data_IF_234436595307
#
_entry.id   IF_234436595307
#
_cell.length_a   1.000
_cell.length_b   1.000
_cell.length_c   1.000
_cell.angle_alpha   90.00
_cell.angle_beta   90.00
_cell.angle_gamma   90.00
#
_symmetry.space_group_name_H-M   'P 1'
#
loop_
_entity.id
_entity.type
_entity.pdbx_description
1 polymer ?
#
# COMPACT_ATOMS: atom_id res chain seq x y z
N UNK A 1 -0.52 11.81 -4.25
CA UNK A 1 0.76 11.33 -5.21
C UNK A 1 2.10 11.11 -4.33
N UNK A 2 3.06 10.29 -4.96
CA UNK A 2 4.62 10.05 -4.40
C UNK A 2 5.25 11.59 -3.97
N UNK A 3 5.45 12.58 -4.74
CA UNK A 3 5.71 13.98 -4.99
C UNK A 3 4.72 14.50 -3.54
N UNK A 4 3.66 14.52 -3.20
CA UNK A 4 2.87 15.50 -2.32
C UNK A 4 3.54 14.53 -0.85
N UNK A 5 3.51 13.10 -1.07
CA UNK A 5 3.76 12.31 0.18
C UNK A 5 5.52 12.69 0.31
N UNK A 6 6.16 12.56 -0.22
CA UNK A 6 7.53 13.51 0.67
C UNK A 6 7.55 14.97 0.76
N UNK A 7 6.82 15.69 -0.48
CA UNK A 7 6.73 17.38 0.19
C UNK A 7 6.47 17.31 1.94
N UNK A 8 5.10 16.58 1.93
CA UNK A 8 4.41 16.80 3.17
C UNK A 8 5.02 15.97 4.21
N UNK A 9 6.24 15.05 4.16
CA UNK A 9 6.66 14.27 5.20
C UNK A 9 7.76 15.12 5.51
N UNK A 10 8.03 15.60 4.27
CA UNK A 10 9.01 16.43 5.04
C UNK A 10 9.11 18.09 5.78
N UNK A 11 7.86 17.96 5.70
CA UNK A 11 7.34 19.54 6.59
C UNK A 11 7.08 18.80 7.87
N UNK A 12 6.47 17.71 8.05
CA UNK A 12 5.79 17.04 9.33
C UNK A 12 7.34 16.66 9.95
N UNK A 13 8.53 15.84 9.34
CA UNK A 13 9.58 16.03 9.27
C UNK A 13 9.73 16.77 10.63
N UNK A 14 10.18 17.79 9.54
CA UNK A 14 10.76 18.98 10.34
C UNK A 14 9.95 19.66 11.51
N UNK A 15 8.83 19.52 11.94
CA UNK A 15 7.72 20.22 13.02
C UNK A 15 7.76 19.10 14.15
N UNK A 16 8.08 17.73 13.42
CA UNK A 16 8.00 16.50 14.44
C UNK A 16 9.09 15.80 14.77
N UNK A 17 10.62 15.87 14.90
CA UNK A 17 11.65 15.38 14.74
C UNK A 17 11.70 14.15 15.39
N UNK A 18 10.56 13.54 16.12
CA UNK A 18 10.44 12.53 17.35
C UNK A 18 9.51 11.57 16.12
N UNK A 19 9.05 11.39 15.11
CA UNK A 19 8.22 10.89 14.74
C UNK A 19 8.33 9.11 14.78
N UNK A 20 7.82 8.59 14.54
CA UNK A 20 7.96 7.38 14.70
C UNK A 20 7.25 6.15 13.64
N UNK A 21 6.20 6.49 13.40
CA UNK A 21 5.32 5.81 12.40
C UNK A 21 4.61 6.92 11.40
N UNK A 22 4.50 6.30 10.09
CA UNK A 22 3.72 7.15 9.21
C UNK A 22 3.19 5.97 8.75
N UNK A 23 1.67 6.53 7.90
CA UNK A 23 0.57 5.87 7.61
C UNK A 23 0.35 6.26 6.23
N UNK A 24 0.76 6.03 5.01
CA UNK A 24 0.24 6.48 3.15
C UNK A 24 -0.93 5.37 3.20
N UNK A 25 -2.14 6.49 2.96
CA UNK A 25 -3.45 5.38 2.42
C UNK A 25 -3.49 4.81 1.28
N UNK A 26 -1.65 5.36 0.59
CA UNK A 26 -1.81 4.28 -0.90
C UNK A 26 -0.34 4.07 -0.75
N UNK A 27 -0.24 3.35 -1.74
CA UNK A 27 1.81 3.12 -1.68
C UNK A 27 2.26 3.98 -2.66
N UNK A 28 1.62 4.35 -3.28
CA UNK A 28 2.48 5.47 -3.92
C UNK A 28 2.64 6.85 -2.85
N UNK A 29 1.88 7.01 -1.93
CA UNK A 29 2.37 8.25 -0.64
C UNK A 29 3.11 7.80 -0.12
N UNK A 30 3.17 6.17 0.24
CA UNK A 30 3.83 5.97 1.43
C UNK A 30 5.68 5.75 0.83
N UNK A 31 5.71 5.56 -0.70
CA UNK A 31 6.59 5.32 -1.42
C UNK A 31 7.48 7.08 -1.31
N UNK A 32 6.95 7.81 -1.54
CA UNK A 32 7.52 9.26 -1.19
C UNK A 32 7.54 9.50 -0.20
N UNK A 33 7.14 9.10 0.83
CA UNK A 33 7.55 9.14 2.48
C UNK A 33 8.50 8.61 2.87
N UNK A 34 9.00 7.73 2.11
CA UNK A 34 9.99 6.95 2.36
C UNK A 34 11.45 7.20 1.79
N UNK A 35 11.15 7.91 0.50
CA UNK A 35 12.39 8.96 0.37
C UNK A 35 12.60 10.34 1.04
N UNK A 36 11.32 10.77 1.78
CA UNK A 36 11.55 12.14 2.14
C UNK A 36 12.74 11.83 3.84
N UNK A 37 12.11 10.63 4.50
CA UNK A 37 12.58 9.76 5.48
C UNK A 37 13.89 9.29 5.68
N UNK A 38 14.31 8.88 4.48
CA UNK A 38 15.82 8.06 3.72
C UNK A 38 16.35 9.49 3.41
N UNK A 39 16.23 10.42 3.03
CA UNK A 39 16.56 11.90 2.76
C UNK A 39 16.89 12.75 4.09
N UNK A 40 16.58 12.49 5.03
CA UNK A 40 16.09 12.79 6.48
C UNK A 40 17.49 12.14 7.22
N UNK A 41 17.85 11.09 6.69
CA UNK A 41 18.62 9.98 7.54
C UNK A 41 17.73 9.55 8.90
N UNK A 42 16.31 9.18 8.55
CA UNK A 42 15.94 8.98 9.61
C UNK A 42 15.19 7.20 9.65
N UNK A 43 15.77 6.97 8.75
CA UNK A 43 15.52 5.11 8.13
C UNK A 43 15.28 4.79 9.30
N UNK A 44 16.46 4.31 10.23
CA UNK A 44 16.02 3.51 11.31
C UNK A 44 15.44 4.08 12.61
N UNK A 45 14.71 5.29 12.35
CA UNK A 45 13.55 5.89 13.47
C UNK A 45 12.47 5.54 13.09
N UNK A 46 11.45 5.77 11.88
CA UNK A 46 10.57 5.91 11.10
C UNK A 46 10.19 4.27 11.00
N UNK A 47 8.83 4.25 10.65
CA UNK A 47 8.57 2.62 9.98
C UNK A 47 7.46 3.17 9.71
N UNK A 48 7.02 3.24 8.47
CA UNK A 48 5.92 3.50 7.17
C UNK A 48 5.45 2.09 6.89
N UNK A 49 3.84 2.26 6.89
CA UNK A 49 3.07 1.23 6.16
C UNK A 49 2.38 1.85 5.24
N UNK A 50 2.19 1.03 4.41
CA UNK A 50 1.30 1.55 3.00
C UNK A 50 -0.15 0.39 2.60
N UNK A 51 -1.00 0.60 1.77
CA UNK A 51 -2.26 0.35 1.65
C UNK A 51 -1.86 0.21 -0.47
N UNK A 52 -2.81 -0.80 -0.97
CA UNK A 52 -2.59 -0.95 -2.18
C UNK A 52 -2.16 -2.54 -2.55
N UNK A 53 -0.40 -2.45 -2.02
CA UNK A 53 0.17 -3.42 -3.04
C UNK A 53 0.45 -3.24 -4.69
N UNK A 54 0.57 -2.07 -5.00
CA UNK A 54 1.41 -1.65 -5.69
C UNK A 54 2.42 -2.46 -5.77
N UNK A 55 2.68 -3.13 -7.64
CA UNK A 55 4.42 -3.99 -7.99
C UNK A 55 5.32 -2.98 -7.38
N UNK A 56 6.00 -1.46 -7.39
CA UNK A 56 6.97 -0.64 -6.85
C UNK A 56 7.22 -0.91 -5.73
N UNK A 57 6.28 -0.87 -5.23
CA UNK A 57 5.87 -0.84 -3.51
C UNK A 57 6.34 -2.23 -3.47
N UNK A 58 5.68 -3.13 -3.95
CA UNK A 58 6.08 -4.98 -3.38
C UNK A 58 7.65 -5.02 -4.22
N UNK A 59 8.03 -4.44 -4.80
CA UNK A 59 9.62 -4.47 -5.57
C UNK A 59 10.47 -3.87 -4.05
N UNK A 60 9.96 -2.43 -4.03
CA UNK A 60 10.60 -1.82 -2.61
C UNK A 60 10.63 -2.48 -1.03
N UNK A 61 9.68 -3.32 -0.73
CA UNK A 61 9.12 -3.91 0.55
C UNK A 61 9.79 -5.37 0.57
N UNK A 62 10.50 -6.17 -0.79
CA UNK A 62 11.07 -7.15 -0.99
C UNK A 62 12.55 -6.63 -0.45
N UNK A 63 13.02 -6.15 -0.45
CA UNK A 63 14.27 -5.73 -0.38
C UNK A 63 14.63 -5.78 1.32
N UNK A 64 13.61 -5.15 1.73
CA UNK A 64 13.51 -5.44 3.59
C UNK A 64 14.64 -4.77 4.11
N UNK A 65 14.93 -3.26 3.43
CA UNK A 65 16.09 -2.21 3.28
C UNK A 65 15.60 -1.07 3.94
N UNK A 66 14.41 -0.46 4.17
CA UNK A 66 14.28 0.66 4.18
C UNK A 66 13.00 1.02 5.17
N UNK A 67 12.35 2.17 5.13
CA UNK A 67 11.45 2.41 6.06
C UNK A 67 10.17 2.31 6.14
N UNK A 68 9.93 1.55 4.75
CA UNK A 68 8.62 1.74 4.59
C UNK A 68 8.53 -0.13 4.75
N UNK A 69 7.39 -0.63 5.68
CA UNK A 69 7.90 -2.05 5.79
C UNK A 69 6.97 -3.15 5.77
N UNK A 70 5.93 -2.57 5.10
CA UNK A 70 4.42 -3.07 5.21
C UNK A 70 3.42 -2.40 4.51
N UNK A 71 3.02 -3.07 4.03
CA UNK A 71 1.59 -2.88 3.29
C UNK A 71 0.38 -3.75 3.01
N UNK A 72 -0.83 -2.83 3.08
CA UNK A 72 -2.08 -3.99 3.19
C UNK A 72 -2.74 -3.90 1.11
N UNK A 73 -2.17 -5.41 0.76
CA UNK A 73 -2.07 -5.77 -0.37
C UNK A 73 -3.54 -6.08 -0.88
N UNK A 74 -4.32 -5.27 -1.70
CA UNK A 74 -5.49 -5.77 -1.69
C UNK A 74 -5.54 -6.80 -3.56
N UNK A 75 -6.58 -6.84 -4.02
CA UNK A 75 -7.07 -8.25 -4.95
C UNK A 75 -7.38 -7.26 -6.10
N UNK A 76 -6.94 -6.83 -6.57
CA UNK A 76 -7.41 -5.74 -7.97
C UNK A 76 -8.07 -6.95 -8.85
N UNK A 77 -7.68 -8.22 -9.55
CA UNK A 77 -8.08 -9.25 -10.26
C UNK A 77 -9.52 -9.63 -9.32
N UNK A 78 -9.55 -9.62 -8.27
CA UNK A 78 -10.63 -10.14 -7.01
C UNK A 78 -11.53 -9.17 -7.43
N UNK A 79 -11.91 -8.02 -7.01
CA UNK A 79 -12.51 -6.95 -7.34
C UNK A 79 -13.20 -6.44 -8.77
N UNK A 80 -12.21 -6.52 -9.89
CA UNK A 80 -12.56 -6.78 -10.71
C UNK A 80 -14.14 -7.72 -11.34
N UNK A 81 -13.36 -8.93 -11.12
CA UNK A 81 -14.02 -10.49 -11.53
C UNK A 81 -15.78 -10.27 -10.51
N UNK A 82 -15.43 -9.73 -9.21
CA UNK A 82 -16.84 -9.54 -8.21
C UNK A 82 -17.87 -8.08 -9.11
N UNK A 83 -17.19 -7.42 -9.63
CA UNK A 83 -17.83 -6.19 -10.11
C UNK A 83 -18.32 -7.12 -11.31
N UNK A 84 -17.59 -7.63 -12.39
CA UNK A 84 -17.83 -8.15 -13.48
C UNK A 84 -19.56 -8.89 -13.27
N UNK A 85 -19.13 -9.90 -12.44
CA UNK A 85 -19.56 -11.05 -12.29
C UNK A 85 -21.02 -10.51 -11.34
N UNK A 86 -21.00 -9.42 -10.50
CA UNK A 86 -22.26 -8.60 -10.20
C UNK A 86 -23.13 -8.04 -11.32
N UNK A 87 -22.75 -7.10 -11.92
CA UNK A 87 -22.91 -6.61 -13.35
C UNK A 87 -23.42 -7.86 -14.48
N UNK A 88 -22.80 -8.83 -14.52
CA UNK A 88 -24.19 -9.54 -15.29
C UNK A 88 -25.01 -10.29 -14.50
N UNK A 89 -24.86 -10.52 -13.56
CA UNK A 89 -26.09 -11.56 -12.56
C UNK A 89 -27.16 -10.09 -12.43
N UNK A 90 -26.93 -9.33 -12.18
CA UNK A 90 -27.56 -7.55 -12.24
C UNK A 90 -28.57 -7.96 -13.65
N UNK A 91 -28.07 -7.68 -14.71
CA UNK A 91 -28.11 -7.66 -16.29
C UNK A 91 -29.74 -8.65 -16.42
N UNK A 92 -28.95 -10.38 -15.65
CA UNK A 92 -29.96 -11.19 -15.81
C UNK A 92 -30.85 -11.24 -14.80
N UNK A 93 -31.25 -10.13 -14.41
CA UNK A 93 -32.50 -10.44 -13.53
C UNK A 93 -32.22 -11.18 -11.77
N UNK A 94 -30.59 -11.37 -11.82
CA UNK A 94 -30.76 -12.41 -10.57
C UNK A 94 -30.38 -10.79 -9.42
N UNK A 95 -30.71 -11.47 -8.36
CA UNK A 95 -30.04 -10.63 -6.88
C UNK A 95 -28.62 -11.02 -6.39
N UNK A 96 -28.21 -9.92 -5.94
CA UNK A 96 -26.94 -9.72 -5.59
C UNK A 96 -26.81 -8.89 -4.43
N UNK A 97 -25.83 -9.41 -3.49
CA UNK A 97 -25.87 -9.01 -2.24
C UNK A 97 -25.20 -7.53 -2.78
N UNK A 98 -25.49 -6.54 -1.59
CA UNK A 98 -25.67 -5.11 -1.65
C UNK A 98 -24.04 -4.52 -1.01
N UNK A 99 -23.65 -5.65 -0.69
CA UNK A 99 -21.92 -5.35 0.05
C UNK A 99 -21.67 -7.08 -0.32
N UNK A 100 -20.10 -6.45 -1.44
CA UNK A 100 -18.97 -7.55 -1.50
C UNK A 100 -18.06 -7.08 -0.84
N UNK A 101 -16.94 -7.99 -0.08
CA UNK A 101 -15.62 -7.54 0.37
C UNK A 101 -14.72 -8.39 -0.33
N UNK A 102 -13.62 -7.38 -0.77
CA UNK A 102 -12.33 -8.11 -1.39
C UNK A 102 -11.35 -8.06 -0.04
N UNK A 103 -11.21 -9.12 0.50
CA UNK A 103 -10.22 -8.68 2.37
C UNK A 103 -8.78 -8.28 1.75
N UNK A 104 -8.47 -7.09 2.14
CA UNK A 104 -6.44 -7.23 1.84
C UNK A 104 -6.24 -8.00 3.07
N UNK A 105 -4.59 -8.07 2.59
CA UNK A 105 -3.79 -8.75 3.48
C UNK A 105 -2.64 -8.25 3.61
N UNK A 106 -2.44 -8.11 4.66
CA UNK A 106 -1.61 -7.63 5.03
C UNK A 106 0.04 -8.24 4.96
N UNK A 107 0.98 -7.25 4.19
CA UNK A 107 1.86 -8.10 3.17
C UNK A 107 3.09 -7.25 3.77
N UNK A 108 3.87 -8.02 5.07
CA UNK A 108 5.01 -7.50 5.39
C UNK A 108 6.35 -7.70 4.42
N UNK A 109 7.63 -7.09 4.57
CA UNK A 109 8.68 -6.93 3.82
C UNK A 109 8.83 -8.48 3.57
N UNK A 110 9.24 -9.38 4.09
CA UNK A 110 9.60 -11.08 4.01
C UNK A 110 8.43 -11.41 3.13
N UNK A 111 7.72 -11.05 3.07
CA UNK A 111 6.25 -11.75 2.42
C UNK A 111 6.52 -10.90 0.84
N UNK A 112 7.05 -9.93 0.82
CA UNK A 112 6.58 -9.26 -0.93
C UNK A 112 7.06 -10.05 -1.52
N UNK A 113 8.14 -10.54 -2.01
CA UNK A 113 9.14 -11.35 -2.69
C UNK A 113 7.82 -12.34 -3.19
N UNK A 114 7.16 -13.18 -2.77
CA UNK A 114 6.22 -13.86 -2.82
C UNK A 114 4.54 -13.64 -3.33
N UNK A 115 3.86 -12.03 -3.53
CA UNK A 115 3.14 -11.59 -4.03
C UNK A 115 3.93 -10.88 -5.56
N UNK A 116 4.94 -10.89 -5.99
CA UNK A 116 5.54 -10.49 -6.40
C UNK A 116 5.85 -11.99 -7.84
N UNK A 117 5.62 -12.85 -7.91
CA UNK A 117 6.25 -14.15 -8.55
C UNK A 117 4.19 -15.15 -8.85
N UNK A 118 3.06 -14.60 -7.64
CA UNK A 118 2.45 -15.20 -7.47
C UNK A 118 1.06 -14.44 -6.88
N UNK A 119 0.77 -13.43 -7.99
CA UNK A 119 -0.16 -12.35 -7.58
C UNK A 119 -1.91 -13.26 -8.07
N UNK A 120 -2.48 -13.04 -6.13
CA UNK A 120 -3.46 -13.74 -6.64
C UNK A 120 -4.61 -12.79 -7.12
#
# INVERSE_FOLDING_TARGET
>A
SADEGFSITQNVLQAHPDLKIIFGQADGIAMGAAKAVEGAGLASQVVIGGYDGDMSALEYLSKCSGPFTVTATQSTRRMGTLAVDSALAVAAGQKVEEKQVSEAVLTPCDKAGGYLTNHP
#
